data_IF_065308660008
#
_entry.id   IF_065308660008
#
_cell.length_a   1.000
_cell.length_b   1.000
_cell.length_c   1.000
_cell.angle_alpha   90.00
_cell.angle_beta   90.00
_cell.angle_gamma   90.00
#
_symmetry.space_group_name_H-M   'P 1'
#
loop_
_entity.id
_entity.type
_entity.pdbx_description
1 polymer ?
#
# COMPACT_ATOMS: atom_id res chain seq x y z
N UNK A 1 -6.93 15.36 -54.25
CA UNK A 1 -6.12 15.32 -53.17
C UNK A 1 -6.80 13.57 -53.34
N UNK A 2 -5.86 12.32 -53.16
CA UNK A 2 -5.67 10.98 -53.62
C UNK A 2 -6.78 10.59 -52.43
N UNK A 3 -7.50 9.15 -53.06
CA UNK A 3 -8.41 8.55 -51.94
C UNK A 3 -6.68 7.75 -51.22
N UNK A 4 -5.94 7.12 -51.45
CA UNK A 4 -4.47 6.92 -50.99
C UNK A 4 -3.73 8.06 -49.97
N UNK A 5 -4.34 9.05 -50.17
CA UNK A 5 -3.70 10.39 -49.30
C UNK A 5 -4.33 10.48 -47.87
N UNK A 6 -6.17 10.05 -48.33
CA UNK A 6 -6.92 10.71 -47.02
C UNK A 6 -7.01 9.63 -46.26
N UNK A 7 -6.55 8.08 -46.78
CA UNK A 7 -6.22 6.76 -45.77
C UNK A 7 -4.77 7.26 -44.92
N UNK A 8 -4.01 7.28 -45.72
CA UNK A 8 -3.09 7.90 -44.92
C UNK A 8 -2.86 8.71 -43.48
N UNK A 9 -3.89 9.64 -44.09
CA UNK A 9 -3.91 10.98 -42.93
C UNK A 9 -4.19 10.60 -41.93
N UNK A 10 -5.53 9.24 -41.96
CA UNK A 10 -6.59 9.13 -41.01
C UNK A 10 -5.77 7.90 -40.23
N UNK A 11 -5.13 7.22 -40.74
CA UNK A 11 -4.11 6.34 -39.89
C UNK A 11 -2.80 6.81 -39.50
N UNK A 12 -2.50 8.26 -39.81
CA UNK A 12 -1.52 8.69 -38.90
C UNK A 12 -2.37 9.63 -37.34
N UNK A 13 -3.22 9.92 -38.03
CA UNK A 13 -4.10 10.71 -36.81
C UNK A 13 -4.78 9.50 -36.64
N UNK A 14 -4.95 8.38 -36.40
CA UNK A 14 -5.66 7.21 -35.67
C UNK A 14 -4.20 7.00 -34.67
N UNK A 15 -2.91 6.61 -35.10
CA UNK A 15 -1.60 6.66 -34.37
C UNK A 15 -1.52 7.52 -33.21
N UNK A 16 -1.77 8.88 -33.63
CA UNK A 16 -1.46 10.20 -32.94
C UNK A 16 -2.83 10.35 -31.77
N UNK A 17 -4.01 9.65 -31.87
CA UNK A 17 -4.78 9.64 -31.19
C UNK A 17 -4.40 8.24 -29.91
N UNK A 18 -4.29 6.72 -30.96
CA UNK A 18 -3.77 5.66 -29.75
C UNK A 18 -2.63 6.22 -28.74
N UNK A 19 -1.56 7.07 -29.32
CA UNK A 19 -0.57 7.77 -28.30
C UNK A 19 -0.79 8.78 -27.25
N UNK A 20 -2.20 9.64 -28.08
CA UNK A 20 -2.63 10.40 -27.08
C UNK A 20 -3.41 10.11 -25.75
N UNK A 21 -3.69 8.91 -25.76
CA UNK A 21 -4.91 8.21 -25.15
C UNK A 21 -4.26 7.70 -24.13
N UNK A 22 -3.16 7.27 -23.72
CA UNK A 22 -2.64 6.67 -22.53
C UNK A 22 -3.37 7.98 -21.66
N UNK A 23 -4.19 7.87 -20.90
CA UNK A 23 -4.02 8.63 -19.50
C UNK A 23 -2.69 9.35 -18.85
N UNK A 24 -2.54 10.33 -19.45
CA UNK A 24 -1.63 11.03 -18.13
C UNK A 24 -1.72 10.92 -16.86
N UNK A 25 -2.42 9.91 -16.34
CA UNK A 25 -2.93 9.27 -15.05
C UNK A 25 -1.74 8.22 -14.90
N UNK A 26 -0.38 8.41 -14.47
CA UNK A 26 0.60 7.69 -14.28
C UNK A 26 -0.03 6.35 -13.42
N UNK A 27 -0.09 5.16 -13.81
CA UNK A 27 -0.03 3.87 -13.37
C UNK A 27 0.93 4.13 -12.39
N UNK A 28 1.13 4.94 -11.19
CA UNK A 28 1.68 4.90 -10.18
C UNK A 28 1.67 3.34 -9.66
N UNK A 29 2.49 2.67 -10.26
CA UNK A 29 2.83 1.46 -9.36
C UNK A 29 2.74 1.39 -8.32
N UNK A 30 2.59 0.15 -7.30
CA UNK A 30 2.89 0.50 -6.05
C UNK A 30 3.98 -0.62 -5.52
N UNK A 31 4.48 -0.49 -5.10
CA UNK A 31 5.36 -1.81 -4.40
C UNK A 31 4.82 -2.06 -2.92
N UNK A 32 4.50 -3.17 -2.19
CA UNK A 32 3.91 -3.83 -1.15
C UNK A 32 4.65 -4.72 0.06
N UNK A 33 4.51 -4.24 0.92
CA UNK A 33 4.70 -5.76 2.04
C UNK A 33 3.88 -5.89 3.25
N UNK A 34 3.77 -6.98 3.89
CA UNK A 34 2.61 -7.34 4.51
C UNK A 34 2.95 -8.00 5.61
N UNK A 35 3.30 -6.73 7.37
CA UNK A 35 3.41 -8.01 8.40
C UNK A 35 1.79 -8.57 9.02
N UNK A 36 1.81 -9.94 9.13
CA UNK A 36 0.68 -10.45 9.63
C UNK A 36 0.88 -10.71 10.99
N UNK A 37 -0.23 -10.23 11.53
CA UNK A 37 -0.66 -10.53 13.07
C UNK A 37 -2.00 -11.52 12.99
N UNK A 38 -1.09 -12.66 13.60
CA UNK A 38 -3.12 -13.35 14.56
C UNK A 38 -3.55 -12.83 15.84
N UNK A 39 -4.63 -12.26 15.59
CA UNK A 39 -5.32 -12.40 17.25
C UNK A 39 -5.78 -12.80 17.94
N UNK A 40 -5.71 -12.76 19.50
CA UNK A 40 -6.25 -14.06 20.08
C UNK A 40 -7.32 -15.08 20.00
N UNK A 41 -8.49 -14.37 19.07
CA UNK A 41 -9.42 -15.08 18.80
C UNK A 41 -8.92 -16.24 17.88
N UNK A 42 -7.96 -16.30 17.21
CA UNK A 42 -7.26 -17.13 15.77
C UNK A 42 -7.45 -16.21 14.26
N UNK A 43 -7.95 -14.78 14.59
CA UNK A 43 -8.42 -14.45 13.41
C UNK A 43 -6.93 -13.95 12.95
N UNK A 44 -7.12 -13.01 11.43
CA UNK A 44 -6.12 -12.89 10.90
C UNK A 44 -5.70 -11.93 10.52
N UNK A 45 -5.59 -10.86 10.96
CA UNK A 45 -4.95 -9.55 10.43
C UNK A 45 -3.32 -8.93 9.63
N UNK A 46 -3.67 -8.63 8.15
CA UNK A 46 -2.59 -8.24 7.94
C UNK A 46 -2.59 -7.02 7.55
N UNK A 47 -1.28 -6.37 7.81
CA UNK A 47 -1.77 -4.39 7.29
C UNK A 47 -0.81 -4.53 6.45
N UNK A 48 -1.03 -4.38 5.21
CA UNK A 48 -0.70 -4.43 3.86
C UNK A 48 -0.02 -2.88 3.62
N UNK A 49 1.24 -2.36 3.86
CA UNK A 49 2.05 -0.98 3.56
C UNK A 49 2.31 -0.99 1.95
N UNK A 50 2.18 0.11 1.63
CA UNK A 50 2.37 0.52 -0.06
C UNK A 50 3.31 1.60 -0.25
N UNK A 51 3.85 1.58 -1.11
CA UNK A 51 4.39 2.96 -1.53
C UNK A 51 4.51 3.07 -2.94
N UNK A 52 4.55 3.98 -3.33
CA UNK A 52 5.07 4.64 -5.09
C UNK A 52 6.36 3.53 -5.17
N UNK A 53 6.05 2.78 -6.56
CA UNK A 53 7.09 1.46 -7.20
C UNK A 53 9.08 2.54 -7.38
N UNK A 54 8.81 3.83 -7.67
CA UNK A 54 10.30 4.52 -7.46
C UNK A 54 11.01 4.34 -6.19
N UNK A 55 10.02 3.87 -4.94
CA UNK A 55 10.46 3.43 -3.54
C UNK A 55 10.69 2.25 -3.35
N UNK A 56 10.74 1.35 -3.73
CA UNK A 56 10.85 -0.14 -4.23
C UNK A 56 12.72 -0.12 -3.27
N UNK A 57 12.54 -1.06 -2.20
CA UNK A 57 13.77 -1.30 -1.26
C UNK A 57 13.94 0.06 -0.50
N UNK A 58 13.23 1.00 -0.14
CA UNK A 58 13.03 1.84 0.79
C UNK A 58 12.34 1.17 2.02
N UNK A 59 13.19 1.53 3.30
CA UNK A 59 12.46 1.51 4.60
C UNK A 59 11.42 2.20 5.19
N UNK A 60 10.29 1.26 5.85
CA UNK A 60 9.02 1.78 6.33
C UNK A 60 9.04 0.95 7.66
N UNK A 61 9.26 1.90 8.54
CA UNK A 61 8.90 1.05 9.82
C UNK A 61 7.61 1.38 10.16
N UNK A 62 7.35 0.16 10.95
CA UNK A 62 5.78 -0.11 11.21
C UNK A 62 5.64 -0.54 13.07
N UNK A 63 5.39 0.09 13.39
CA UNK A 63 5.04 -0.17 15.15
C UNK A 63 3.70 0.04 15.32
N UNK A 64 3.42 -1.81 16.05
CA UNK A 64 1.94 -2.30 15.70
C UNK A 64 2.11 -2.46 17.67
N UNK A 65 0.65 -1.84 17.86
CA UNK A 65 0.26 -2.03 19.47
C UNK A 65 -0.77 -3.13 19.30
N UNK A 66 -0.81 -4.16 19.72
CA UNK A 66 -1.98 -5.31 19.36
C UNK A 66 -2.27 -6.06 20.59
N UNK A 67 -4.00 -6.00 21.13
CA UNK A 67 -4.30 -7.34 21.91
C UNK A 67 -3.24 -7.96 22.48
N UNK A 68 -3.47 -7.79 23.75
CA UNK A 68 -2.80 -9.32 24.31
C UNK A 68 -2.91 -10.85 24.26
N UNK A 69 -2.05 -11.23 24.03
CA UNK A 69 -2.18 -12.81 23.00
C UNK A 69 -2.43 -12.84 21.82
N UNK A 70 -2.09 -11.41 21.07
CA UNK A 70 -1.91 -11.32 19.74
C UNK A 70 -0.35 -11.71 19.29
N UNK A 71 0.01 -12.33 18.21
CA UNK A 71 1.08 -12.58 17.55
C UNK A 71 1.50 -12.25 16.11
N UNK A 72 3.45 -11.64 16.06
CA UNK A 72 3.28 -11.30 14.38
C UNK A 72 3.79 -12.56 13.94
N UNK A 73 2.93 -12.96 13.07
CA UNK A 73 2.81 -14.26 12.26
C UNK A 73 4.29 -14.78 11.36
N UNK A 74 4.25 -13.49 10.62
CA UNK A 74 5.00 -13.42 9.46
C UNK A 74 5.65 -11.70 9.07
N UNK A 75 6.34 -11.41 8.54
CA UNK A 75 6.53 -10.66 8.02
C UNK A 75 7.10 -10.59 6.86
N UNK A 76 5.96 -10.71 5.76
CA UNK A 76 6.25 -11.10 4.23
C UNK A 76 6.77 -9.98 3.61
N UNK A 77 8.19 -9.93 3.49
CA UNK A 77 9.19 -8.79 2.68
C UNK A 77 8.58 -9.36 1.20
N UNK A 78 8.04 -7.71 0.88
CA UNK A 78 8.00 -7.77 -0.32
C UNK A 78 8.81 -6.68 -0.82
N UNK A 79 8.39 -5.70 -1.91
CA UNK A 79 9.03 -5.04 -2.47
C UNK A 79 9.84 -3.61 -1.79
N UNK A 80 9.20 -3.93 -0.17
CA UNK A 80 9.64 -2.61 0.83
C UNK A 80 10.43 -3.19 2.06
N UNK A 81 11.55 -2.62 1.94
CA UNK A 81 11.91 -2.90 3.52
C UNK A 81 11.18 -2.98 4.86
N UNK A 82 10.92 -3.72 5.53
CA UNK A 82 10.18 -3.20 6.51
C UNK A 82 10.68 -3.63 8.44
N UNK A 83 10.76 -2.35 8.88
CA UNK A 83 11.65 -2.45 10.39
C UNK A 83 10.25 -2.16 11.41
N UNK A 84 10.23 -3.95 11.57
CA UNK A 84 8.52 -4.13 12.20
C UNK A 84 8.84 -4.51 13.62
N UNK A 85 8.16 -3.58 14.57
CA UNK A 85 8.35 -3.22 15.80
C UNK A 85 6.74 -3.22 16.65
N UNK A 86 6.73 -4.80 17.03
CA UNK A 86 5.24 -5.50 17.76
C UNK A 86 5.32 -5.55 18.56
N UNK A 87 4.16 -4.45 19.75
CA UNK A 87 4.30 -4.90 21.03
C UNK A 87 2.76 -5.39 21.63
N UNK A 88 2.83 -6.51 21.82
CA UNK A 88 1.05 -6.87 22.53
C UNK A 88 1.19 -6.48 23.94
N UNK A 89 -0.62 -5.55 24.48
CA UNK A 89 -0.55 -4.80 24.94
C UNK A 89 -1.73 -5.29 25.58
N UNK A 90 -2.48 -4.23 26.84
CA UNK A 90 -3.65 -4.87 27.24
C UNK A 90 -5.08 -3.59 26.70
N UNK A 91 -5.22 -4.20 25.32
CA UNK A 91 -6.23 -3.16 24.60
C UNK A 91 -6.98 -4.74 23.70
N UNK A 92 -8.26 -4.77 24.68
CA UNK A 92 -8.93 -6.22 24.56
C UNK A 92 -8.90 -6.23 23.36
N UNK A 93 -9.57 -4.93 22.25
CA UNK A 93 -10.55 -5.06 21.07
C UNK A 93 -10.14 -4.20 20.01
N UNK A 94 -9.05 -3.63 20.44
CA UNK A 94 -8.34 -2.69 19.08
C UNK A 94 -6.51 -2.94 18.71
N UNK A 95 -6.16 -2.47 17.73
CA UNK A 95 -5.26 -2.21 16.87
C UNK A 95 -4.50 -0.75 17.50
N UNK A 96 -3.51 -0.50 17.80
CA UNK A 96 -3.00 0.84 17.13
C UNK A 96 -1.81 0.63 16.22
N UNK A 97 -1.96 1.42 15.69
CA UNK A 97 -0.53 1.16 14.17
C UNK A 97 0.05 2.40 14.40
N UNK A 98 1.80 2.70 14.05
CA UNK A 98 2.13 4.14 13.21
C UNK A 98 2.72 3.17 12.28
N UNK A 99 3.06 3.82 11.09
CA UNK A 99 3.59 3.47 9.66
C UNK A 99 4.53 4.80 9.42
N UNK A 100 5.74 4.66 9.52
CA UNK A 100 6.61 5.98 9.10
C UNK A 100 7.59 5.51 7.81
N UNK A 101 7.63 6.27 6.94
CA UNK A 101 8.34 6.20 6.31
C UNK A 101 9.73 6.67 6.31
N UNK A 102 11.16 5.57 6.26
CA UNK A 102 12.42 6.63 6.18
C UNK A 102 13.09 7.11 4.82
N UNK A 103 12.02 8.43 4.88
CA UNK A 103 12.18 9.31 3.78
C UNK A 103 11.22 10.07 3.90
N UNK A 104 11.06 10.79 2.23
CA UNK A 104 10.36 11.81 2.17
C UNK A 104 9.15 11.06 0.85
N UNK A 105 8.24 10.36 1.17
CA UNK A 105 7.57 9.42 0.34
C UNK A 105 5.94 9.78 0.64
N UNK A 106 4.92 9.50 0.17
CA UNK A 106 3.63 9.49 0.05
C UNK A 106 3.59 7.55 0.38
N UNK A 107 2.83 7.41 1.80
CA UNK A 107 2.58 6.25 2.02
C UNK A 107 1.02 5.79 2.09
N UNK A 108 0.53 4.36 1.59
CA UNK A 108 -0.62 3.68 2.08
C UNK A 108 -0.82 2.70 3.03
N UNK A 109 -1.88 2.58 3.74
CA UNK A 109 -1.94 1.25 4.55
C UNK A 109 -3.33 0.92 4.52
N UNK A 110 -3.35 -0.55 4.40
CA UNK A 110 -4.37 -1.25 4.34
C UNK A 110 -4.24 -2.30 5.51
N UNK A 111 -5.42 -2.42 5.99
CA UNK A 111 -5.72 -3.01 7.22
C UNK A 111 -6.72 -4.22 7.05
N UNK A 112 -6.32 -5.54 6.36
CA UNK A 112 -7.61 -6.53 6.37
C UNK A 112 -7.59 -7.68 7.55
N UNK A 113 -8.91 -7.93 7.91
CA UNK A 113 -8.89 -8.97 8.76
C UNK A 113 -9.82 -10.21 8.22
N UNK A 114 -9.16 -11.14 8.41
CA UNK A 114 -9.95 -12.69 7.50
C UNK A 114 -10.46 -12.72 6.44
N UNK A 115 -9.48 -11.59 5.26
CA UNK A 115 -9.79 -11.48 3.83
C UNK A 115 -10.60 -10.08 4.06
N UNK A 116 -11.18 -9.25 4.48
CA UNK A 116 -11.99 -8.21 4.52
C UNK A 116 -11.22 -7.05 4.94
N UNK A 117 -11.43 -5.66 4.52
CA UNK A 117 -10.89 -4.03 4.73
C UNK A 117 -11.57 -3.78 5.61
N UNK A 118 -10.51 -3.51 7.44
CA UNK A 118 -11.24 -3.04 8.32
C UNK A 118 -10.88 -1.51 8.79
N UNK A 119 -9.77 -1.24 8.13
CA UNK A 119 -8.75 0.13 7.73
C UNK A 119 -8.34 0.44 6.98
N UNK A 120 -8.33 1.56 6.65
CA UNK A 120 -7.25 2.07 5.64
C UNK A 120 -6.92 3.73 5.88
N UNK A 121 -5.61 4.04 5.41
CA UNK A 121 -5.50 5.49 5.31
C UNK A 121 -3.84 5.89 4.32
N UNK A 122 -4.20 7.06 3.53
CA UNK A 122 -3.22 7.34 3.07
C UNK A 122 -2.22 8.53 3.57
N UNK A 123 -1.47 9.00 3.44
CA UNK A 123 -0.17 9.88 4.05
C UNK A 123 0.30 10.59 2.76
N UNK A 124 0.57 11.61 3.15
CA UNK A 124 1.27 12.57 2.21
C UNK A 124 3.14 12.70 2.86
N UNK A 125 4.03 12.99 2.12
CA UNK A 125 5.40 11.99 1.83
C UNK A 125 5.94 12.72 3.42
N UNK A 126 6.84 12.11 3.57
CA UNK A 126 7.11 12.45 4.93
C UNK A 126 6.90 12.90 6.44
N UNK A 127 5.56 11.78 6.45
CA UNK A 127 4.99 11.97 7.62
C UNK A 127 4.27 10.83 7.55
N UNK A 128 4.21 10.83 8.98
CA UNK A 128 4.22 9.10 9.56
C UNK A 128 2.98 8.87 9.63
N UNK A 129 1.78 8.00 9.58
CA UNK A 129 0.20 7.78 9.26
C UNK A 129 0.21 6.79 11.04
N UNK A 130 -0.74 7.15 11.55
CA UNK A 130 -1.40 6.35 12.43
C UNK A 130 -2.77 6.24 12.09
N UNK A 131 -2.90 5.13 13.07
CA UNK A 131 -4.53 5.02 12.50
C UNK A 131 -5.27 3.78 14.12
N UNK A 132 -6.14 3.71 14.14
CA UNK A 132 -6.40 2.56 14.86
C UNK A 132 -7.49 1.56 14.32
N UNK A 133 -7.06 0.37 14.65
CA UNK A 133 -8.11 -0.43 13.86
C UNK A 133 -8.89 -1.55 14.85
N UNK A 134 -10.17 -1.24 14.74
CA UNK A 134 -11.53 -1.78 15.42
C UNK A 134 -11.65 -2.98 15.03
N UNK A 135 -11.67 -4.23 15.99
CA UNK A 135 -11.85 -5.53 15.56
C UNK A 135 -13.09 -6.04 16.58
#
# INVERSE_FOLDING_TARGET
MSRRSIVAFLVTVLMVAVVGVVPAGAHVSWCSSDPVVTLPDGSVVNVVVEAPVEYTGSTVSVNLLAPRGSVLTAVLAGDLDLDVNFHAVQHANRMFLVVAPHGNFPLRVTVTRDGATVAYAEGESGHALTMWVNF
#
